data_IF_107145574865
#
_entry.id   IF_107145574865
#
_cell.length_a   1.000
_cell.length_b   1.000
_cell.length_c   1.000
_cell.angle_alpha   90.00
_cell.angle_beta   90.00
_cell.angle_gamma   90.00
#
_symmetry.space_group_name_H-M   'P 1'
#
loop_
_entity.id
_entity.type
_entity.pdbx_description
1 polymer ?
#
# COMPACT_ATOMS: atom_id res chain seq x y z
N UNK A 1 -2.30 -10.47 -8.86
CA UNK A 1 -1.97 -9.88 -6.84
C UNK A 1 -0.08 -9.97 -7.07
N UNK A 2 0.67 -9.00 -6.79
CA UNK A 2 2.33 -9.06 -6.22
C UNK A 2 2.80 -9.74 -5.23
N UNK A 3 3.67 -10.41 -5.05
CA UNK A 3 4.10 -11.22 -4.00
C UNK A 3 5.97 -10.48 -4.28
N UNK A 4 6.64 -10.46 -2.57
CA UNK A 4 7.77 -10.55 -2.52
C UNK A 4 8.30 -12.29 -2.52
N UNK A 5 9.40 -12.47 -2.72
CA UNK A 5 10.22 -13.29 -2.39
C UNK A 5 10.36 -13.24 -0.77
N UNK A 6 10.13 -12.33 0.08
CA UNK A 6 9.74 -12.28 1.45
C UNK A 6 8.78 -12.70 2.22
N UNK A 7 7.62 -12.99 1.53
CA UNK A 7 6.23 -13.14 1.82
C UNK A 7 6.04 -14.78 2.01
N UNK A 8 5.63 -15.08 3.29
CA UNK A 8 5.01 -16.70 3.43
C UNK A 8 3.81 -16.45 3.73
N UNK A 9 2.57 -17.47 3.11
CA UNK A 9 1.49 -17.92 3.38
C UNK A 9 1.64 -18.69 4.19
N UNK A 10 0.95 -18.38 5.30
CA UNK A 10 0.37 -19.31 6.69
C UNK A 10 -0.92 -19.98 6.80
N UNK A 11 -2.25 -19.30 5.94
CA UNK A 11 -3.13 -19.33 5.82
C UNK A 11 -3.25 -20.25 4.42
N UNK A 12 -4.11 -20.79 3.85
CA UNK A 12 -4.89 -21.52 2.42
C UNK A 12 -5.49 -19.97 1.93
N UNK A 13 -5.24 -19.08 1.44
CA UNK A 13 -5.54 -17.97 0.54
C UNK A 13 -6.89 -18.41 -0.69
N UNK A 14 -8.00 -17.55 -1.03
CA UNK A 14 -8.64 -17.54 -1.81
C UNK A 14 -8.59 -15.72 -2.60
N UNK A 15 -8.65 -16.41 -4.26
CA UNK A 15 -9.13 -14.78 -4.58
C UNK A 15 -9.93 -13.83 -4.14
N UNK A 16 -10.74 -14.46 -3.18
CA UNK A 16 -11.50 -13.43 -2.18
C UNK A 16 -11.10 -13.17 -1.14
N UNK A 17 -9.86 -13.08 -0.63
CA UNK A 17 -8.96 -12.68 0.20
C UNK A 17 -8.29 -11.29 -0.60
N UNK A 18 -7.97 -10.63 -1.63
CA UNK A 18 -7.39 -9.93 -3.00
C UNK A 18 -8.58 -9.45 -3.06
N UNK A 19 -9.79 -9.96 -4.01
CA UNK A 19 -10.76 -9.11 -4.43
C UNK A 19 -12.01 -9.02 -4.19
N UNK A 20 -12.89 -8.70 -3.90
CA UNK A 20 -14.48 -8.66 -4.04
C UNK A 20 -14.83 -8.15 -5.19
N UNK A 21 -16.03 -8.49 -5.59
CA UNK A 21 -16.84 -8.14 -6.84
C UNK A 21 -17.77 -6.70 -6.04
N UNK A 22 -17.48 -5.73 -7.26
CA UNK A 22 -18.15 -4.54 -7.07
C UNK A 22 -19.35 -4.52 -7.05
N UNK A 23 -20.74 -4.01 -6.94
CA UNK A 23 -21.71 -3.55 -6.95
C UNK A 23 -21.50 -2.67 -8.42
N UNK A 24 -22.61 -2.64 -8.81
CA UNK A 24 -22.25 -1.75 -9.93
C UNK A 24 -22.79 -0.16 -9.68
N UNK A 25 -23.38 -0.19 -8.45
CA UNK A 25 -23.59 1.33 -7.92
C UNK A 25 -22.34 2.13 -7.06
N UNK A 26 -21.16 1.18 -7.10
CA UNK A 26 -20.22 1.61 -6.34
C UNK A 26 -18.92 1.62 -7.36
N UNK A 27 -19.28 1.15 -8.81
CA UNK A 27 -18.32 1.55 -10.03
C UNK A 27 -18.48 2.91 -10.30
N UNK A 28 -19.75 3.35 -10.50
CA UNK A 28 -20.54 4.52 -11.22
C UNK A 28 -19.67 5.87 -10.18
N UNK A 29 -19.30 5.66 -9.27
CA UNK A 29 -19.23 6.86 -8.57
C UNK A 29 -17.48 7.19 -8.07
N UNK A 30 -16.93 5.83 -9.33
CA UNK A 30 -15.26 5.67 -9.01
C UNK A 30 -14.91 5.74 -10.14
N UNK A 31 -15.99 6.52 -11.28
CA UNK A 31 -15.35 6.47 -12.46
C UNK A 31 -15.20 7.91 -13.22
N UNK A 32 -14.34 8.82 -12.59
CA UNK A 32 -14.35 10.47 -13.43
C UNK A 32 -13.24 10.05 -14.17
N UNK A 33 -12.04 8.94 -14.69
CA UNK A 33 -11.13 8.81 -15.32
C UNK A 33 -10.90 7.76 -16.62
N UNK A 34 -11.93 6.67 -16.43
CA UNK A 34 -11.51 5.86 -18.01
C UNK A 34 -12.92 5.22 -18.38
N UNK A 35 -13.86 5.09 -18.96
CA UNK A 35 -15.00 4.58 -19.66
C UNK A 35 -14.60 3.26 -20.39
N UNK A 36 -13.54 2.58 -19.94
CA UNK A 36 -12.97 1.36 -20.40
C UNK A 36 -13.66 0.44 -19.32
N UNK A 37 -13.98 -1.10 -19.93
CA UNK A 37 -14.69 -2.75 -19.56
C UNK A 37 -14.54 -2.21 -18.10
N UNK A 38 -15.78 -2.43 -17.61
CA UNK A 38 -16.03 -2.61 -16.34
C UNK A 38 -15.75 -3.78 -15.60
N UNK A 39 -14.20 -3.26 -14.76
CA UNK A 39 -13.21 -4.46 -14.04
C UNK A 39 -14.55 -4.79 -12.95
N UNK A 40 -14.86 -5.94 -12.93
CA UNK A 40 -16.16 -5.83 -11.59
C UNK A 40 -15.40 -6.51 -10.51
N UNK A 41 -14.51 -6.34 -10.09
CA UNK A 41 -13.78 -6.44 -8.79
C UNK A 41 -12.97 -5.62 -8.77
N UNK A 42 -12.91 -5.09 -7.34
CA UNK A 42 -11.97 -4.14 -6.20
C UNK A 42 -10.92 -4.90 -5.84
N UNK A 43 -9.62 -4.64 -6.07
CA UNK A 43 -8.91 -5.01 -4.93
C UNK A 43 -8.77 -5.09 -3.53
N UNK A 44 -8.83 -5.53 -2.70
CA UNK A 44 -8.75 -5.81 -1.37
C UNK A 44 -7.32 -5.03 -0.65
N UNK A 45 -7.38 -3.94 0.16
CA UNK A 45 -6.20 -2.97 0.59
C UNK A 45 -6.77 -2.34 2.02
N UNK A 46 -5.55 -1.97 3.10
CA UNK A 46 -6.01 -1.65 3.92
C UNK A 46 -4.99 -0.69 3.68
N UNK A 47 -5.55 0.87 3.84
CA UNK A 47 -4.99 2.84 4.19
C UNK A 47 -4.88 2.49 5.91
N UNK A 48 -3.63 3.15 5.84
CA UNK A 48 -3.52 4.03 6.66
C UNK A 48 -2.22 5.20 6.43
N UNK A 49 -2.07 6.59 7.16
CA UNK A 49 -1.12 7.39 7.03
C UNK A 49 -0.15 6.67 8.18
N UNK A 50 1.16 7.49 7.97
CA UNK A 50 2.29 7.53 8.71
C UNK A 50 2.76 9.22 8.59
N UNK A 51 4.13 8.77 9.11
CA UNK A 51 4.70 9.84 9.21
C UNK A 51 6.38 9.46 9.43
N UNK A 52 6.50 9.65 7.76
CA UNK A 52 7.81 9.95 7.57
C UNK A 52 8.99 10.84 8.43
N UNK A 53 9.49 10.13 9.09
CA UNK A 53 11.00 10.60 9.91
C UNK A 53 11.94 10.68 8.77
N UNK A 54 12.61 11.27 8.22
CA UNK A 54 14.20 11.56 7.46
C UNK A 54 15.08 12.18 8.66
N UNK A 55 15.75 11.14 8.91
CA UNK A 55 17.19 11.41 9.44
C UNK A 55 18.44 11.16 8.19
N UNK A 56 19.27 11.75 8.16
CA UNK A 56 20.51 11.96 6.96
C UNK A 56 21.24 10.33 7.50
N UNK A 57 20.87 9.29 6.27
CA UNK A 57 20.99 8.12 6.95
C UNK A 57 22.15 8.13 5.85
N UNK A 58 22.46 6.54 5.68
CA UNK A 58 23.08 6.16 4.58
C UNK A 58 22.07 5.31 3.55
N UNK A 59 20.74 5.25 4.44
CA UNK A 59 20.10 4.19 3.79
C UNK A 59 19.28 5.03 2.68
N UNK A 60 19.07 4.26 1.22
CA UNK A 60 18.54 5.19 0.51
C UNK A 60 16.83 5.04 0.08
N UNK A 61 16.51 4.13 1.19
CA UNK A 61 14.92 3.55 1.08
C UNK A 61 14.24 4.62 1.88
N UNK A 62 14.07 5.83 2.48
CA UNK A 62 13.51 6.78 2.88
C UNK A 62 13.56 8.08 1.92
N UNK A 63 14.57 8.07 0.90
CA UNK A 63 14.14 9.33 -0.07
C UNK A 63 13.63 8.66 -1.13
N UNK A 64 13.57 7.24 -1.29
CA UNK A 64 12.77 6.50 -2.63
C UNK A 64 11.36 6.72 -1.65
N UNK A 65 11.13 6.50 -0.32
CA UNK A 65 9.81 6.94 -0.01
C UNK A 65 9.36 8.73 -0.40
N UNK A 66 10.30 9.05 -0.03
CA UNK A 66 9.89 10.67 -0.11
C UNK A 66 9.72 11.33 -1.30
N UNK A 67 9.90 10.35 -2.40
CA UNK A 67 10.40 10.63 -4.28
C UNK A 67 9.09 10.47 -4.45
N UNK A 68 7.88 9.28 -3.95
CA UNK A 68 6.48 8.75 -4.21
C UNK A 68 5.54 9.75 -3.47
N UNK A 69 5.89 10.63 -2.56
CA UNK A 69 5.13 11.39 -1.66
C UNK A 69 4.99 12.24 -2.22
N UNK A 70 6.28 12.27 -2.68
CA UNK A 70 6.32 14.19 -3.43
C UNK A 70 5.47 13.77 -4.94
N UNK A 71 5.07 13.19 -5.91
CA UNK A 71 4.65 12.97 -6.83
C UNK A 71 2.82 12.59 -6.47
N UNK A 72 2.99 12.02 -5.59
CA UNK A 72 1.45 12.00 -5.25
C UNK A 72 1.03 13.17 -4.27
N UNK A 73 1.38 13.85 -3.93
CA UNK A 73 1.07 15.26 -3.12
C UNK A 73 1.00 16.16 -3.91
N UNK A 74 1.48 15.90 -5.26
CA UNK A 74 1.49 17.07 -6.66
C UNK A 74 -0.07 16.29 -7.51
N UNK A 75 -0.05 15.50 -6.93
CA UNK A 75 -1.77 14.77 -7.75
C UNK A 75 -2.37 15.03 -7.20
N UNK A 76 -2.60 14.48 -5.86
CA UNK A 76 -3.83 14.25 -4.91
C UNK A 76 -3.30 15.37 -3.73
N UNK A 77 -5.18 16.05 -3.65
CA UNK A 77 -5.28 16.97 -2.16
C UNK A 77 -5.93 16.14 -1.40
N UNK A 78 -4.99 15.68 0.12
CA UNK A 78 -5.52 15.03 1.25
C UNK A 78 -6.41 15.32 1.41
N UNK A 79 -7.53 16.93 1.36
CA UNK A 79 -8.72 16.69 2.40
C UNK A 79 -9.87 16.69 1.17
N UNK A 80 -9.25 16.53 0.21
CA UNK A 80 -10.36 16.15 -1.46
C UNK A 80 -10.20 14.91 -0.98
N UNK A 81 -9.35 13.40 -0.41
CA UNK A 81 -9.37 12.03 -0.44
C UNK A 81 -10.41 11.62 0.54
N UNK A 82 -10.21 12.61 1.91
CA UNK A 82 -10.96 12.51 3.36
C UNK A 82 -12.49 12.83 2.75
N UNK A 83 -12.55 13.37 2.02
CA UNK A 83 -13.94 13.90 1.89
C UNK A 83 -14.94 12.92 0.94
N UNK A 84 -13.96 12.44 -0.29
CA UNK A 84 -15.13 11.75 -1.49
C UNK A 84 -14.82 10.12 -1.16
N UNK A 85 -13.88 9.91 0.01
CA UNK A 85 -13.06 8.50 0.50
C UNK A 85 -13.47 8.11 1.82
N UNK A 86 -14.12 8.85 2.57
CA UNK A 86 -14.29 8.76 4.24
C UNK A 86 -14.46 7.18 4.48
N UNK A 87 -15.42 6.46 3.92
CA UNK A 87 -15.56 5.41 4.68
C UNK A 87 -14.67 4.24 4.10
N UNK A 88 -13.80 4.97 3.30
CA UNK A 88 -12.41 4.08 2.91
C UNK A 88 -11.39 4.24 4.03
N UNK A 89 -11.06 5.51 4.30
CA UNK A 89 -10.05 6.60 5.19
C UNK A 89 -10.45 5.75 6.79
N UNK A 90 -11.57 5.56 6.85
CA UNK A 90 -11.94 5.09 8.00
C UNK A 90 -12.72 4.09 8.23
N UNK A 91 -12.39 2.89 8.70
CA UNK A 91 -13.16 1.32 8.31
C UNK A 91 -12.85 0.60 9.92
N UNK A 92 -13.37 0.11 10.75
CA UNK A 92 -13.44 -0.99 12.01
C UNK A 92 -12.35 -1.82 11.01
N UNK A 93 -12.27 -2.42 10.16
CA UNK A 93 -11.08 -3.12 10.17
C UNK A 93 -9.49 -2.81 10.32
N UNK A 94 -9.29 -1.23 10.16
CA UNK A 94 -8.28 -0.90 10.15
C UNK A 94 -8.00 -0.66 11.81
N UNK A 95 -8.76 -0.67 13.06
CA UNK A 95 -8.11 -0.83 14.47
C UNK A 95 -7.94 0.52 15.05
N UNK A 96 -7.22 0.65 15.42
CA UNK A 96 -5.82 1.70 15.78
C UNK A 96 -5.46 2.04 14.60
N UNK A 97 -5.70 1.88 13.52
CA UNK A 97 -4.71 2.92 12.65
C UNK A 97 -5.90 3.96 11.99
N UNK A 98 -7.30 3.91 12.56
CA UNK A 98 -8.33 4.87 11.82
C UNK A 98 -7.70 5.98 13.32
N UNK A 99 -7.23 6.05 14.54
CA UNK A 99 -6.98 6.69 15.18
C UNK A 99 -5.59 7.59 14.60
N UNK A 100 -5.00 7.07 14.27
CA UNK A 100 -3.44 7.65 13.17
C UNK A 100 -4.30 8.42 12.04
N UNK A 101 -5.17 7.60 11.39
CA UNK A 101 -5.40 8.51 10.59
C UNK A 101 -6.53 9.99 10.71
N UNK A 102 -6.99 9.92 11.91
CA UNK A 102 -7.59 10.72 12.37
C UNK A 102 -6.91 11.92 12.90
N UNK A 103 -5.79 11.70 13.38
CA UNK A 103 -4.77 12.82 13.65
C UNK A 103 -3.78 13.20 12.64
N UNK A 104 -3.25 12.63 11.81
CA UNK A 104 -2.76 13.38 10.21
C UNK A 104 -3.40 13.64 9.38
N UNK A 105 -4.70 13.60 9.46
CA UNK A 105 -5.89 14.21 8.74
C UNK A 105 -5.79 15.53 8.83
N UNK A 106 -5.60 16.41 9.66
CA UNK A 106 -4.82 17.86 10.16
C UNK A 106 -4.08 18.29 9.51
N UNK A 107 -3.06 17.14 9.20
CA UNK A 107 -1.66 17.67 7.98
C UNK A 107 -2.74 18.10 6.64
N UNK A 108 -1.76 19.01 6.10
CA UNK A 108 -1.99 19.72 4.69
C UNK A 108 -1.92 18.17 3.39
N UNK A 109 -0.57 17.76 3.60
CA UNK A 109 -0.54 16.81 2.70
C UNK A 109 0.16 15.46 3.66
N UNK A 110 -0.15 14.62 2.44
CA UNK A 110 0.48 13.29 3.10
C UNK A 110 1.61 13.01 3.18
N UNK A 111 2.07 12.73 4.58
CA UNK A 111 3.73 12.54 4.98
C UNK A 111 4.08 11.33 4.48
N UNK A 112 3.85 9.80 4.47
CA UNK A 112 3.45 8.69 4.03
C UNK A 112 2.47 8.07 4.10
N UNK A 113 2.25 6.91 2.99
CA UNK A 113 1.02 6.07 3.07
C UNK A 113 1.70 5.13 3.70
N UNK A 114 1.36 4.36 4.40
CA UNK A 114 1.87 2.90 5.22
C UNK A 114 1.48 1.66 4.26
N UNK A 115 3.08 1.17 4.24
CA UNK A 115 3.10 -0.19 3.69
C UNK A 115 3.26 -1.24 4.43
N UNK A 116 1.66 -1.83 4.43
CA UNK A 116 1.70 -3.26 5.25
C UNK A 116 2.78 -4.22 4.71
N UNK A 117 3.54 -3.99 3.79
CA UNK A 117 4.64 -5.12 3.59
C UNK A 117 3.45 -6.93 3.20
N UNK A 118 2.70 -6.52 2.47
CA UNK A 118 2.17 -7.75 1.98
C UNK A 118 1.99 -7.87 1.04
N UNK A 119 1.96 -9.08 0.30
CA UNK A 119 0.65 -9.34 -0.99
C UNK A 119 -0.28 -8.05 -1.40
N UNK A 120 0.26 -7.56 -2.21
CA UNK A 120 -0.63 -6.63 -2.76
C UNK A 120 -1.49 -6.97 -3.93
N UNK A 121 -2.87 -6.50 -4.11
CA UNK A 121 -3.51 -7.02 -5.18
C UNK A 121 -3.71 -5.44 -5.98
N UNK A 122 -3.28 -5.54 -7.69
CA UNK A 122 -3.69 -4.22 -8.25
C UNK A 122 -4.70 -4.27 -9.44
N UNK A 123 -5.44 -3.51 -10.02
CA UNK A 123 -6.52 -3.49 -11.17
C UNK A 123 -4.80 -2.97 -12.38
N UNK A 124 -5.23 -3.80 -13.13
CA UNK A 124 -4.31 -3.45 -14.63
C UNK A 124 -4.40 -2.62 -15.13
N UNK A 125 -5.58 -1.83 -15.16
CA UNK A 125 -5.69 -0.11 -15.60
C UNK A 125 -4.90 0.90 -13.94
N UNK A 126 -4.41 0.18 -13.41
CA UNK A 126 -3.51 0.96 -12.88
C UNK A 126 -2.53 1.22 -13.29
N UNK A 127 -1.34 0.01 -13.57
CA UNK A 127 -0.54 0.03 -14.23
C UNK A 127 -0.18 0.81 -15.30
N UNK A 128 -1.18 1.04 -16.35
CA UNK A 128 -1.52 1.77 -17.50
C UNK A 128 -1.33 2.90 -16.93
N UNK A 129 -2.09 3.75 -16.26
CA UNK A 129 -2.67 5.27 -15.70
C UNK A 129 -1.33 5.49 -15.24
N UNK A 130 -0.57 4.84 -13.68
CA UNK A 130 0.50 5.30 -13.20
C UNK A 130 1.64 5.68 -14.43
N UNK A 131 2.18 3.85 -15.37
CA UNK A 131 2.72 4.63 -16.35
C UNK A 131 2.79 5.60 -17.69
N UNK A 132 1.59 6.34 -17.59
CA UNK A 132 1.07 7.45 -18.40
C UNK A 132 1.30 8.53 -17.41
N UNK A 133 1.31 8.37 -16.15
CA UNK A 133 1.49 9.62 -15.22
C UNK A 133 2.78 10.14 -14.96
N UNK A 134 3.37 8.97 -14.61
CA UNK A 134 4.55 8.91 -14.09
C UNK A 134 5.94 8.07 -14.65
N UNK A 135 5.58 8.49 -16.46
CA UNK A 135 6.34 7.69 -17.06
C UNK A 135 7.85 8.26 -17.19
N UNK A 136 8.42 9.14 -17.45
CA UNK A 136 9.77 9.69 -17.09
C UNK A 136 10.73 9.48 -15.90
N UNK A 137 9.52 9.27 -14.75
CA UNK A 137 10.45 8.82 -13.46
C UNK A 137 10.28 7.59 -13.86
N UNK A 138 9.56 6.75 -13.70
CA UNK A 138 9.58 5.28 -14.04
C UNK A 138 10.90 4.77 -14.80
N UNK A 139 11.13 5.42 -16.22
CA UNK A 139 11.78 5.09 -17.07
C UNK A 139 12.75 5.61 -16.62
N UNK A 140 13.22 6.85 -15.64
CA UNK A 140 14.60 6.86 -15.29
C UNK A 140 14.71 5.71 -13.99
N UNK A 141 13.93 5.69 -13.46
CA UNK A 141 14.34 4.62 -12.31
C UNK A 141 14.58 3.12 -12.77
N UNK A 142 13.80 2.97 -14.09
CA UNK A 142 13.72 1.50 -14.85
C UNK A 142 15.26 1.49 -15.45
N UNK A 143 16.15 2.49 -15.69
CA UNK A 143 17.22 2.39 -16.65
C UNK A 143 18.43 2.13 -15.57
N UNK A 144 18.31 2.70 -14.38
CA UNK A 144 19.94 2.53 -13.32
C UNK A 144 19.72 1.33 -12.87
N UNK A 145 21.20 0.61 -13.09
CA UNK A 145 21.82 -0.90 -12.71
C UNK A 145 21.31 -1.09 -10.83
N UNK A 146 21.43 -0.09 -10.38
CA UNK A 146 21.57 0.35 -8.84
C UNK A 146 20.28 1.12 -8.10
N UNK A 147 20.02 0.80 -7.28
CA UNK A 147 18.86 1.48 -6.69
C UNK A 147 19.73 3.02 -6.21
N UNK A 148 19.23 4.10 -6.66
CA UNK A 148 19.75 5.92 -6.12
C UNK A 148 18.17 6.70 -5.19
N UNK A 149 19.61 7.37 -4.66
CA UNK A 149 18.45 8.15 -4.12
C UNK A 149 17.06 8.87 -4.71
N UNK A 150 17.36 9.14 -6.09
CA UNK A 150 16.14 9.73 -6.81
C UNK A 150 15.26 8.88 -7.47
N UNK A 151 15.20 7.46 -6.95
CA UNK A 151 14.06 6.79 -7.60
C UNK A 151 13.14 6.47 -7.31
N UNK A 152 12.12 5.78 -7.49
CA UNK A 152 10.50 5.78 -7.09
C UNK A 152 10.35 4.28 -6.88
N UNK A 153 9.34 4.01 -6.39
CA UNK A 153 9.20 2.80 -5.91
C UNK A 153 8.04 2.22 -6.55
N UNK A 154 7.68 0.78 -6.41
CA UNK A 154 6.64 0.11 -7.20
C UNK A 154 5.41 0.48 -6.14
N UNK A 155 5.95 1.33 -4.84
CA UNK A 155 4.91 1.90 -3.85
C UNK A 155 4.01 2.88 -4.62
N UNK A 156 4.04 3.66 -5.77
CA UNK A 156 3.64 4.79 -6.58
C UNK A 156 2.30 4.27 -7.18
N UNK A 157 2.01 2.62 -7.36
CA UNK A 157 1.15 1.91 -7.76
C UNK A 157 0.01 1.75 -6.56
N UNK A 158 0.53 1.49 -5.78
CA UNK A 158 -0.80 0.80 -4.79
C UNK A 158 -0.89 2.56 -4.43
N UNK A 159 -0.14 3.67 -3.95
CA UNK A 159 -0.78 4.67 -3.64
C UNK A 159 -1.85 5.23 -4.13
N UNK A 160 -2.02 5.25 -6.08
CA UNK A 160 -2.58 5.70 -6.85
C UNK A 160 -4.15 5.30 -6.51
N UNK A 161 -3.89 3.87 -6.30
CA UNK A 161 -4.52 2.78 -6.32
C UNK A 161 -5.64 3.10 -5.01
N UNK A 162 -5.05 3.57 -4.02
CA UNK A 162 -6.05 4.04 -2.54
C UNK A 162 -6.33 5.02 -2.54
N UNK A 163 -5.73 6.04 -3.29
CA UNK A 163 -6.25 7.78 -3.42
C UNK A 163 -7.33 7.74 -4.52
N UNK A 164 -7.28 7.02 -5.72
CA UNK A 164 -8.67 7.02 -6.67
C UNK A 164 -9.30 5.99 -5.82
N UNK A 165 -9.59 5.85 -4.64
CA UNK A 165 -10.51 4.86 -3.78
C UNK A 165 -10.99 3.73 -4.54
N UNK A 166 -9.81 2.88 -5.37
CA UNK A 166 -9.88 2.17 -5.98
C UNK A 166 -9.58 0.65 -5.27
N UNK A 167 -10.36 0.28 -4.04
CA UNK A 167 -10.09 -0.72 -3.48
C UNK A 167 -11.42 -1.08 -2.63
N UNK A 168 -11.31 -2.01 -1.92
CA UNK A 168 -12.52 -2.69 -0.72
C UNK A 168 -11.56 -2.79 0.25
N UNK A 169 -11.70 -1.91 1.92
CA UNK A 169 -11.24 -2.33 2.92
C UNK A 169 -10.64 -3.70 3.28
N UNK A 170 -9.78 -3.91 3.70
CA UNK A 170 -9.24 -5.14 4.01
C UNK A 170 -8.57 -5.14 5.71
N UNK A 171 -8.84 -6.07 6.64
CA UNK A 171 -8.43 -6.17 7.85
C UNK A 171 -6.64 -5.61 7.74
N UNK A 172 -6.24 -4.64 8.84
CA UNK A 172 -4.76 -4.49 9.07
C UNK A 172 -4.13 -5.79 9.75
N UNK A 173 -4.36 -6.84 10.30
CA UNK A 173 -4.38 -8.10 10.60
C UNK A 173 -4.16 -9.46 9.66
N UNK A 174 -4.54 -8.87 8.30
CA UNK A 174 -4.23 -9.92 6.94
C UNK A 174 -2.92 -10.42 7.09
N UNK A 175 -1.94 -9.19 6.94
CA UNK A 175 -0.26 -9.66 7.53
C UNK A 175 0.61 -8.93 8.51
N UNK A 176 1.83 -9.14 8.28
CA UNK A 176 2.60 -8.88 9.63
C UNK A 176 4.26 -8.79 9.19
N UNK A 177 4.71 -8.12 9.21
CA UNK A 177 6.24 -7.50 8.78
C UNK A 177 6.93 -7.77 9.85
N UNK A 178 7.70 -8.54 9.97
CA UNK A 178 9.04 -8.55 11.04
C UNK A 178 10.41 -9.37 10.50
N UNK A 179 11.27 -8.70 11.02
CA UNK A 179 12.29 -9.14 10.96
C UNK A 179 13.19 -10.21 11.69
N UNK A 180 14.17 -11.27 10.94
CA UNK A 180 14.67 -12.19 11.44
C UNK A 180 16.03 -11.13 12.72
N UNK A 181 16.37 -11.59 13.75
CA UNK A 181 17.15 -11.09 14.80
C UNK A 181 17.56 -11.97 16.02
N UNK A 182 17.28 -11.34 17.19
CA UNK A 182 17.95 -11.90 18.38
C UNK A 182 16.97 -13.09 18.52
N UNK A 183 17.57 -13.69 19.53
CA UNK A 183 16.66 -15.53 19.54
C UNK A 183 15.37 -14.78 20.16
N UNK A 184 14.81 -14.05 21.05
CA UNK A 184 13.55 -13.59 21.57
C UNK A 184 12.55 -13.29 20.43
N UNK A 185 13.12 -12.71 19.39
CA UNK A 185 12.02 -12.39 18.05
C UNK A 185 12.09 -13.50 17.40
N UNK A 186 13.46 -14.54 16.78
CA UNK A 186 12.75 -15.45 16.53
C UNK A 186 11.95 -16.62 16.53
N UNK A 187 11.84 -16.36 18.27
CA UNK A 187 10.94 -17.15 18.79
C UNK A 187 9.34 -16.76 18.88
N UNK A 188 8.93 -15.44 18.86
CA UNK A 188 8.23 -15.05 18.48
C UNK A 188 7.87 -15.12 16.95
N UNK A 189 8.40 -15.14 15.79
CA UNK A 189 8.28 -15.39 14.65
C UNK A 189 7.60 -16.91 14.87
N UNK A 190 8.09 -17.68 15.47
CA UNK A 190 8.16 -19.07 15.36
C UNK A 190 6.88 -19.41 16.03
N UNK A 191 6.16 -19.03 16.94
CA UNK A 191 5.17 -18.92 17.66
C UNK A 191 3.95 -18.16 16.33
N UNK A 192 4.37 -17.52 15.91
CA UNK A 192 3.05 -16.64 15.02
C UNK A 192 2.74 -17.54 13.67
N UNK A 193 4.21 -18.52 13.09
CA UNK A 193 3.44 -18.99 12.01
C UNK A 193 3.00 -20.45 12.87
N UNK A 194 3.59 -21.21 13.83
CA UNK A 194 2.47 -22.25 14.12
C UNK A 194 1.53 -22.08 14.84
N UNK A 195 0.97 -21.16 15.02
CA UNK A 195 -0.63 -20.37 15.38
C UNK A 195 -1.27 -19.93 14.37
N UNK A 196 -0.74 -19.47 13.00
CA UNK A 196 -1.12 -19.13 11.60
C UNK A 196 -1.90 -17.63 12.46
N UNK A 197 -0.97 -16.65 13.25
CA UNK A 197 -1.68 -15.40 13.83
C UNK A 197 -2.30 -14.67 12.48
N UNK A 198 -1.56 -14.56 11.56
CA UNK A 198 -1.64 -13.98 10.40
C UNK A 198 -2.32 -14.77 8.86
N UNK A 199 -2.78 -14.20 7.54
CA UNK A 199 -2.91 -15.21 6.81
C UNK A 199 -1.41 -14.91 5.78
N UNK A 200 -0.37 -14.24 5.83
CA UNK A 200 0.49 -13.75 5.34
C UNK A 200 1.24 -13.31 6.60
N UNK A 201 2.74 -13.45 6.49
CA UNK A 201 3.83 -13.14 7.09
C UNK A 201 4.86 -12.66 6.39
N UNK A 202 5.23 -11.04 6.23
CA UNK A 202 6.72 -11.06 5.78
C UNK A 202 8.10 -11.17 6.67
N UNK A 203 9.27 -11.77 6.22
CA UNK A 203 10.29 -12.16 6.76
C UNK A 203 11.64 -11.15 6.39
N UNK A 204 11.69 -9.99 7.11
CA UNK A 204 13.25 -9.47 6.75
C UNK A 204 14.37 -10.29 7.23
N UNK A 205 15.76 -10.30 6.63
CA UNK A 205 16.80 -10.31 7.14
C UNK A 205 17.05 -9.46 8.13
N UNK A 206 17.52 -9.27 9.16
CA UNK A 206 18.29 -8.40 9.91
C UNK A 206 19.40 -8.24 9.91
N UNK A 207 19.97 -6.99 8.90
CA UNK A 207 21.47 -6.83 8.85
C UNK A 207 21.97 -6.21 9.44
#
# INVERSE_FOLDING_TARGET
VYFNDDFYLLKVTKPTDYFVKASSKKLAKSQNHSKTSAETYLPRAFFAENILINNPSRDIFPYIQMNNMALINQKYRKSEFYRQHFFKAYHLKYGIFNLRNLLLSFWKEFSLIYDPHCATAYRKSIFKEVWREYKEQLELTSARPFRSNQDISHMIFFYTQLLDGVFAPRSAKFSHHTMLGEDDNNQKIIQMVKKQKYHLLCINDGE
#
